data_IF_750134078025
#
_entry.id   IF_750134078025
#
_cell.length_a   1.000
_cell.length_b   1.000
_cell.length_c   1.000
_cell.angle_alpha   90.00
_cell.angle_beta   90.00
_cell.angle_gamma   90.00
#
_symmetry.space_group_name_H-M   'P 1'
#
loop_
_entity.id
_entity.type
_entity.pdbx_description
1 polymer ?
#
# COMPACT_ATOMS: atom_id res chain seq x y z
N UNK A 1 -21.94 7.65 41.99
CA UNK A 1 -21.89 8.16 40.70
C UNK A 1 -20.85 7.58 39.91
N UNK A 2 -20.17 7.16 40.57
CA UNK A 2 -18.32 6.42 39.94
C UNK A 2 -18.63 5.14 39.68
N UNK A 3 -20.06 3.94 40.31
CA UNK A 3 -20.48 2.89 39.58
C UNK A 3 -21.05 3.22 38.58
N UNK A 4 -21.83 3.82 38.03
CA UNK A 4 -22.41 4.09 37.25
C UNK A 4 -21.90 4.78 35.73
N UNK A 5 -20.72 5.24 35.86
CA UNK A 5 -19.89 5.34 34.88
C UNK A 5 -18.53 4.20 34.25
N UNK A 6 -18.15 3.69 35.34
CA UNK A 6 -17.66 2.28 35.29
C UNK A 6 -19.05 1.24 33.96
N UNK A 7 -20.32 1.29 34.41
CA UNK A 7 -21.12 0.59 34.11
C UNK A 7 -21.04 0.77 32.72
N UNK A 8 -21.38 2.04 32.20
CA UNK A 8 -21.22 2.46 30.81
C UNK A 8 -19.96 2.18 30.03
N UNK A 9 -19.23 2.38 30.77
CA UNK A 9 -17.77 1.86 30.04
C UNK A 9 -17.92 0.26 29.94
N UNK A 10 -18.18 -0.01 30.47
CA UNK A 10 -18.34 -1.46 30.01
C UNK A 10 -19.20 -2.25 29.05
N UNK A 11 -20.63 -1.73 28.91
CA UNK A 11 -21.53 -2.00 27.78
C UNK A 11 -21.03 -1.22 26.88
N UNK A 12 -20.43 0.05 26.33
CA UNK A 12 -20.00 0.76 25.39
C UNK A 12 -18.57 -0.45 24.45
N UNK A 13 -17.89 -0.67 25.70
CA UNK A 13 -16.64 -1.62 24.92
C UNK A 13 -16.94 -2.92 24.78
N UNK A 14 -18.22 -3.53 25.26
CA UNK A 14 -18.91 -4.48 24.86
C UNK A 14 -19.62 -4.43 23.55
N UNK A 15 -20.16 -3.19 23.24
CA UNK A 15 -20.96 -2.87 21.76
C UNK A 15 -19.90 -2.55 21.09
N UNK A 16 -18.70 -2.22 21.20
CA UNK A 16 -17.72 -1.87 20.84
C UNK A 16 -17.04 -3.57 19.52
N UNK A 17 -16.86 -4.16 21.20
CA UNK A 17 -16.40 -5.19 20.62
C UNK A 17 -17.44 -6.68 19.66
N UNK A 18 -18.70 -6.43 20.44
CA UNK A 18 -19.46 -6.70 19.51
C UNK A 18 -19.76 -6.39 18.02
N UNK A 19 -19.57 -5.28 17.47
CA UNK A 19 -19.71 -5.00 16.51
C UNK A 19 -18.28 -5.21 15.16
N UNK A 20 -17.27 -4.83 15.85
CA UNK A 20 -15.65 -5.13 15.52
C UNK A 20 -15.92 -6.91 15.47
N UNK A 21 -16.34 -8.23 16.37
CA UNK A 21 -16.84 -9.35 15.85
C UNK A 21 -17.48 -9.75 14.92
N UNK A 22 -18.47 -8.92 14.33
CA UNK A 22 -19.43 -9.69 13.60
C UNK A 22 -18.70 -8.83 12.52
N UNK A 23 -17.80 -7.52 12.09
CA UNK A 23 -17.41 -7.09 10.90
C UNK A 23 -16.07 -8.33 10.62
N UNK A 24 -15.36 -8.64 11.65
CA UNK A 24 -14.59 -9.66 11.69
C UNK A 24 -14.57 -10.79 10.85
N UNK A 25 -16.15 -11.78 11.37
CA UNK A 25 -16.47 -12.57 10.94
C UNK A 25 -17.09 -12.56 9.41
N UNK A 26 -17.85 -11.81 9.29
CA UNK A 26 -17.73 -11.39 8.00
C UNK A 26 -16.89 -11.00 6.90
N UNK A 27 -15.73 -10.73 7.22
CA UNK A 27 -14.56 -11.05 6.46
C UNK A 27 -14.17 -12.51 5.88
N UNK A 28 -14.05 -13.00 6.91
CA UNK A 28 -13.51 -14.47 7.35
C UNK A 28 -14.45 -15.18 6.54
N UNK A 29 -15.98 -15.07 6.88
CA UNK A 29 -17.10 -15.73 6.30
C UNK A 29 -17.15 -15.66 4.35
N UNK A 30 -16.52 -14.19 3.70
CA UNK A 30 -16.40 -14.35 2.39
C UNK A 30 -14.94 -15.11 2.06
N UNK A 31 -13.81 -14.83 3.01
CA UNK A 31 -12.66 -15.56 2.41
C UNK A 31 -12.85 -16.88 2.56
N UNK A 32 -13.78 -18.38 3.79
CA UNK A 32 -14.18 -19.18 4.04
C UNK A 32 -14.82 -19.80 2.22
N UNK A 33 -15.61 -18.85 2.14
CA UNK A 33 -16.81 -18.93 1.13
C UNK A 33 -15.66 -19.11 -0.43
N UNK A 34 -15.07 -18.27 -0.15
CA UNK A 34 -14.12 -18.23 -1.74
C UNK A 34 -12.96 -19.18 -1.64
N UNK A 35 -12.64 -20.00 -0.76
CA UNK A 35 -11.82 -21.33 -0.80
C UNK A 35 -12.17 -22.00 -0.98
N UNK A 36 -13.95 -22.43 -0.18
CA UNK A 36 -14.69 -23.48 -0.09
C UNK A 36 -15.50 -23.72 -1.56
N UNK A 37 -15.92 -22.31 -2.49
CA UNK A 37 -16.22 -22.09 -3.92
C UNK A 37 -15.07 -22.90 -4.89
N UNK A 38 -14.18 -22.73 -4.84
CA UNK A 38 -12.52 -23.36 -5.80
C UNK A 38 -13.05 -24.93 -5.46
N UNK A 39 -13.34 -25.72 -4.54
CA UNK A 39 -13.39 -27.01 -4.73
C UNK A 39 -15.29 -27.66 -5.61
N UNK A 40 -15.86 -25.95 -5.98
CA UNK A 40 -17.41 -26.79 -6.53
C UNK A 40 -17.17 -26.70 -7.99
N UNK A 41 -17.76 -27.49 -8.60
CA UNK A 41 -18.37 -27.71 -10.07
C UNK A 41 -18.80 -26.36 -10.55
N UNK A 42 -18.65 -25.99 -12.00
CA UNK A 42 -18.93 -24.75 -12.42
C UNK A 42 -20.83 -24.63 -12.37
N UNK A 43 -21.39 -25.65 -12.53
CA UNK A 43 -22.89 -25.96 -12.68
C UNK A 43 -23.28 -25.52 -10.60
N UNK A 44 -22.23 -25.82 -10.09
CA UNK A 44 -22.82 -26.16 -8.70
C UNK A 44 -22.59 -24.31 -7.79
N UNK A 45 -21.54 -23.89 -8.28
CA UNK A 45 -21.30 -22.48 -8.13
C UNK A 45 -22.40 -21.80 -8.61
N UNK A 46 -23.15 -21.90 -9.83
CA UNK A 46 -24.02 -21.19 -10.29
C UNK A 46 -25.71 -21.74 -10.06
N UNK A 47 -25.71 -22.80 -9.20
CA UNK A 47 -27.39 -22.92 -8.90
C UNK A 47 -27.41 -22.57 -7.09
N UNK A 48 -26.08 -23.60 -6.36
CA UNK A 48 -25.82 -23.10 -4.95
C UNK A 48 -24.69 -22.53 -4.55
N UNK A 49 -24.61 -20.98 -4.83
CA UNK A 49 -23.32 -20.41 -4.64
C UNK A 49 -22.85 -20.12 -2.88
N UNK A 50 -23.88 -20.39 -1.88
CA UNK A 50 -22.96 -20.24 -0.50
C UNK A 50 -23.45 -21.54 -0.19
N UNK A 51 -23.90 -22.37 -0.45
CA UNK A 51 -23.77 -23.55 0.05
C UNK A 51 -22.32 -24.28 -0.17
N UNK A 52 -22.07 -25.58 0.71
CA UNK A 52 -20.86 -26.55 0.85
C UNK A 52 -21.03 -27.33 -0.49
N UNK A 53 -19.46 -27.34 -0.78
CA UNK A 53 -19.41 -28.30 -1.87
C UNK A 53 -20.02 -30.10 -1.24
N UNK A 54 -20.50 -30.34 -2.03
CA UNK A 54 -21.11 -31.67 -2.90
C UNK A 54 -20.21 -32.45 -2.86
N UNK A 55 -19.33 -32.53 -3.27
CA UNK A 55 -18.15 -33.13 -3.56
C UNK A 55 -17.01 -32.42 -3.87
N UNK A 56 -15.84 -32.81 -3.10
CA UNK A 56 -14.63 -31.81 -2.86
C UNK A 56 -13.95 -31.53 -4.40
N UNK A 57 -13.76 -31.49 -5.08
CA UNK A 57 -13.12 -31.34 -6.37
C UNK A 57 -11.25 -30.34 -5.74
N UNK A 58 -10.92 -31.04 -5.33
CA UNK A 58 -9.23 -30.57 -4.95
C UNK A 58 -8.13 -30.31 -6.59
N UNK A 59 -8.56 -31.18 -7.30
CA UNK A 59 -8.13 -31.26 -8.91
C UNK A 59 -8.36 -29.92 -9.49
N UNK A 60 -9.16 -29.05 -9.15
CA UNK A 60 -9.74 -27.24 -9.54
C UNK A 60 -8.37 -26.71 -9.72
N UNK A 61 -7.62 -26.85 -8.12
CA UNK A 61 -6.54 -26.01 -7.60
C UNK A 61 -5.33 -26.39 -8.29
N UNK A 62 -5.09 -27.88 -8.44
CA UNK A 62 -3.97 -28.19 -9.21
C UNK A 62 -3.97 -27.81 -10.46
N UNK A 63 -5.14 -27.98 -11.41
CA UNK A 63 -5.54 -28.00 -13.15
C UNK A 63 -5.14 -26.10 -13.25
N UNK A 64 -5.62 -24.97 -12.16
CA UNK A 64 -5.74 -24.02 -12.24
C UNK A 64 -3.99 -23.50 -12.29
N UNK A 65 -2.76 -24.38 -11.31
CA UNK A 65 -1.41 -23.90 -11.75
C UNK A 65 -0.73 -24.43 -12.90
N UNK A 66 -1.75 -25.31 -13.25
CA UNK A 66 -0.84 -26.10 -14.76
C UNK A 66 -1.48 -25.56 -15.80
N UNK A 67 -2.68 -24.87 -16.02
CA UNK A 67 -3.43 -24.46 -17.17
C UNK A 67 -3.94 -23.22 -17.13
N UNK A 68 -3.42 -22.27 -16.09
CA UNK A 68 -3.95 -20.75 -15.71
C UNK A 68 -2.55 -20.24 -16.99
N UNK A 69 -3.02 -19.57 -17.96
CA UNK A 69 -2.01 -18.78 -18.66
C UNK A 69 -2.99 -17.56 -19.28
N UNK A 70 -2.01 -16.50 -19.13
CA UNK A 70 -2.41 -15.00 -19.92
C UNK A 70 -1.47 -14.17 -19.97
N UNK A 71 -1.90 -13.99 -21.44
CA UNK A 71 -0.91 -13.21 -22.33
C UNK A 71 0.43 -13.81 -22.47
N UNK A 72 0.96 -15.35 -22.29
CA UNK A 72 2.00 -16.01 -22.65
C UNK A 72 2.46 -16.28 -21.05
N UNK A 73 2.18 -16.16 -19.91
CA UNK A 73 2.20 -15.82 -18.93
C UNK A 73 1.54 -17.42 -18.02
N UNK A 74 2.42 -18.36 -17.69
CA UNK A 74 1.60 -19.35 -16.26
C UNK A 74 1.89 -18.56 -14.85
N UNK A 75 1.16 -19.40 -13.82
CA UNK A 75 0.75 -18.82 -12.73
C UNK A 75 1.70 -18.23 -11.69
N UNK A 76 3.13 -18.98 -12.17
CA UNK A 76 4.18 -18.45 -11.75
C UNK A 76 5.16 -17.28 -11.91
N UNK A 77 4.69 -16.87 -13.52
CA UNK A 77 5.13 -15.94 -14.39
C UNK A 77 4.03 -14.95 -14.03
N UNK A 78 2.91 -14.91 -13.76
CA UNK A 78 2.03 -13.93 -13.37
C UNK A 78 2.57 -13.75 -11.62
N UNK A 79 2.57 -14.43 -10.81
CA UNK A 79 3.08 -14.35 -9.60
C UNK A 79 4.18 -13.34 -9.37
N UNK A 80 5.30 -14.11 -10.23
CA UNK A 80 7.14 -13.22 -10.53
C UNK A 80 6.65 -11.63 -11.00
N UNK A 81 5.87 -11.45 -11.53
CA UNK A 81 5.49 -10.14 -11.92
C UNK A 81 4.50 -9.11 -11.17
N UNK A 82 3.99 -9.70 -10.68
CA UNK A 82 3.29 -9.47 -9.07
C UNK A 82 3.94 -9.24 -7.80
N UNK A 83 4.40 -10.05 -7.83
CA UNK A 83 6.00 -9.59 -6.83
C UNK A 83 6.55 -8.20 -7.45
N UNK A 84 7.18 -8.42 -8.30
CA UNK A 84 7.79 -7.44 -9.26
C UNK A 84 7.40 -6.16 -8.99
N UNK A 85 6.10 -6.07 -9.19
CA UNK A 85 5.79 -4.99 -9.58
C UNK A 85 5.50 -4.34 -7.83
N UNK A 86 4.63 -5.11 -6.88
CA UNK A 86 4.30 -4.84 -5.76
C UNK A 86 5.72 -4.52 -4.95
N UNK A 87 6.66 -4.76 -4.96
CA UNK A 87 7.91 -5.11 -4.25
C UNK A 87 8.84 -4.00 -4.61
N UNK A 88 8.82 -3.49 -6.10
CA UNK A 88 9.90 -3.10 -6.29
C UNK A 88 9.24 -1.27 -6.70
N UNK A 89 7.78 -1.09 -7.03
CA UNK A 89 6.91 -0.43 -6.53
C UNK A 89 6.90 0.35 -5.51
N UNK A 90 6.76 -0.39 -4.51
CA UNK A 90 6.63 0.28 -3.21
C UNK A 90 8.18 0.84 -2.48
N UNK A 91 8.86 -0.22 -2.78
CA UNK A 91 10.37 0.74 -2.58
C UNK A 91 10.43 2.17 -3.39
N UNK A 92 10.46 2.13 -4.66
CA UNK A 92 10.24 3.38 -5.46
C UNK A 92 9.29 4.28 -4.49
N UNK A 93 8.26 4.00 -4.25
CA UNK A 93 7.30 5.09 -3.59
C UNK A 93 7.53 5.62 -2.42
N UNK A 94 8.02 4.74 -1.86
CA UNK A 94 8.64 5.01 -0.68
C UNK A 94 9.65 6.09 -0.63
N UNK A 95 10.78 5.20 -1.07
CA UNK A 95 12.24 5.96 -1.54
C UNK A 95 12.33 7.66 -1.92
N UNK A 96 11.31 7.81 -2.82
CA UNK A 96 11.06 9.05 -3.61
C UNK A 96 10.42 10.04 -2.32
N UNK A 97 9.29 9.25 -2.19
CA UNK A 97 8.39 10.22 -1.40
C UNK A 97 9.25 10.69 0.10
N UNK A 98 10.06 9.95 0.49
CA UNK A 98 10.97 10.10 1.51
C UNK A 98 12.08 10.80 1.30
N UNK A 99 12.82 10.51 0.03
CA UNK A 99 13.93 12.15 -0.56
C UNK A 99 13.29 13.19 -0.69
N UNK A 100 12.01 13.29 -1.50
CA UNK A 100 11.48 14.38 -1.31
C UNK A 100 10.98 15.62 -0.13
N UNK A 101 10.17 14.55 0.77
CA UNK A 101 9.70 14.74 1.87
C UNK A 101 11.58 15.98 3.28
N UNK A 102 12.31 14.83 2.90
CA UNK A 102 13.75 15.05 3.50
C UNK A 102 14.02 16.61 2.60
N UNK A 103 14.44 16.36 1.27
CA UNK A 103 14.55 17.62 0.80
C UNK A 103 13.63 18.88 1.61
N UNK A 104 12.50 18.96 0.97
CA UNK A 104 11.51 19.81 1.15
C UNK A 104 11.20 20.27 3.04
N UNK A 105 11.61 19.77 3.47
CA UNK A 105 11.81 19.72 5.15
C UNK A 105 13.12 20.60 5.64
N UNK A 106 14.25 19.67 5.15
CA UNK A 106 15.93 20.29 5.77
C UNK A 106 16.00 21.21 5.16
N UNK A 107 16.12 21.54 3.56
CA UNK A 107 16.55 22.54 3.10
C UNK A 107 16.12 23.38 2.69
N UNK A 108 16.35 24.96 2.71
CA UNK A 108 15.13 25.87 2.16
C UNK A 108 15.19 26.65 1.12
N UNK A 109 14.74 26.09 0.27
CA UNK A 109 14.35 26.59 -1.28
C UNK A 109 12.94 27.32 -1.62
N UNK A 110 13.40 28.44 -2.73
CA UNK A 110 12.40 28.93 -3.16
C UNK A 110 10.80 27.86 -3.56
N UNK A 111 10.06 27.53 -2.73
CA UNK A 111 9.21 27.18 -2.96
C UNK A 111 8.77 26.02 -1.90
N UNK A 112 9.61 25.18 -1.49
CA UNK A 112 9.83 23.94 -0.50
C UNK A 112 8.74 24.41 0.72
N UNK A 113 8.29 25.14 1.01
CA UNK A 113 6.72 25.59 2.01
C UNK A 113 5.22 25.38 1.16
N UNK A 114 5.45 25.01 -0.21
CA UNK A 114 4.44 25.03 -0.91
C UNK A 114 4.11 23.70 -1.41
N UNK A 115 4.88 22.79 -1.29
CA UNK A 115 4.77 20.80 -1.78
C UNK A 115 3.12 20.71 -0.84
N UNK A 116 3.69 20.53 0.87
CA UNK A 116 2.45 19.93 1.67
C UNK A 116 1.14 20.57 1.24
N UNK A 117 1.07 21.94 1.31
CA UNK A 117 0.12 22.70 1.05
C UNK A 117 -1.16 22.32 -0.44
N UNK A 118 0.19 22.41 -1.52
CA UNK A 118 -0.38 21.54 -2.78
C UNK A 118 -0.72 20.66 -2.58
N UNK A 119 -0.06 19.28 -1.67
CA UNK A 119 -0.53 18.10 -1.91
C UNK A 119 -1.79 17.77 -0.95
N UNK A 120 -1.87 18.40 0.26
CA UNK A 120 -3.22 18.55 0.41
C UNK A 120 -4.20 19.32 0.16
N UNK A 121 -4.14 20.41 -0.52
CA UNK A 121 -5.18 20.39 -1.45
C UNK A 121 -5.67 19.86 -2.93
N UNK A 122 -4.63 18.90 -3.34
CA UNK A 122 -4.97 18.23 -4.35
C UNK A 122 -5.54 16.62 -3.81
N UNK A 123 -5.40 16.43 -2.50
CA UNK A 123 -5.59 15.44 -2.08
C UNK A 123 -7.62 15.50 -1.24
N UNK A 124 -7.90 17.27 -1.47
CA UNK A 124 -9.29 17.28 -1.42
C UNK A 124 -10.64 17.21 -2.66
N UNK A 125 -9.44 17.45 -3.88
CA UNK A 125 -10.06 17.13 -4.54
C UNK A 125 -10.21 16.32 -5.33
N UNK A 126 -10.64 14.81 -5.14
CA UNK A 126 -10.18 13.48 -5.46
C UNK A 126 -10.80 13.10 -7.19
N UNK A 127 -9.78 13.32 -8.31
CA UNK A 127 -10.34 13.08 -9.14
C UNK A 127 -10.66 11.71 -9.55
N UNK A 128 -11.95 11.58 -9.51
CA UNK A 128 -12.76 10.39 -10.23
C UNK A 128 -12.66 10.16 -12.01
N UNK A 129 -12.63 9.00 -12.46
CA UNK A 129 -12.61 8.60 -13.75
C UNK A 129 -11.13 9.20 -14.66
N UNK A 130 -10.05 9.30 -13.97
CA UNK A 130 -8.66 9.65 -15.00
C UNK A 130 -8.35 8.20 -15.15
N UNK A 131 -8.77 7.15 -14.66
CA UNK A 131 -8.26 5.63 -14.95
C UNK A 131 -8.40 5.59 -16.78
N UNK A 132 -8.92 5.93 -17.33
CA UNK A 132 -9.41 6.05 -18.74
C UNK A 132 -8.25 6.40 -19.93
N UNK A 133 -7.62 7.95 -19.37
CA UNK A 133 -7.02 8.58 -19.95
C UNK A 133 -5.98 8.51 -19.39
N UNK A 134 -5.46 7.87 -18.43
CA UNK A 134 -4.35 7.16 -18.11
C UNK A 134 -3.80 5.99 -18.65
N UNK A 135 -4.59 5.38 -19.33
CA UNK A 135 -4.28 4.12 -19.91
C UNK A 135 -4.75 4.28 -21.04
N UNK A 136 -4.92 5.58 -21.82
CA UNK A 136 -4.70 5.62 -23.31
C UNK A 136 -3.20 6.08 -22.82
N UNK A 137 -2.74 7.42 -22.06
CA UNK A 137 -1.47 7.63 -22.47
C UNK A 137 -0.16 6.51 -21.92
N UNK A 138 -0.88 5.79 -21.14
CA UNK A 138 0.44 3.96 -21.19
C UNK A 138 0.27 3.86 -22.48
N UNK A 139 -1.07 3.59 -23.62
CA UNK A 139 -0.85 2.71 -24.97
C UNK A 139 0.22 3.71 -25.43
N UNK A 140 -0.21 4.94 -25.76
CA UNK A 140 0.97 5.91 -26.52
C UNK A 140 2.31 5.83 -26.35
N UNK A 141 2.70 5.65 -24.89
CA UNK A 141 4.02 5.43 -23.92
C UNK A 141 5.00 4.30 -24.35
N UNK A 142 3.76 3.24 -24.93
CA UNK A 142 4.25 2.31 -24.90
C UNK A 142 4.50 0.83 -23.49
N UNK A 143 3.65 1.92 -22.57
CA UNK A 143 3.95 1.08 -21.20
C UNK A 143 3.39 0.17 -20.71
N UNK A 144 2.27 -0.68 -21.45
CA UNK A 144 1.20 -1.28 -21.34
C UNK A 144 1.68 -2.38 -21.94
N UNK A 145 1.58 -3.42 -21.03
CA UNK A 145 2.46 -4.69 -20.79
C UNK A 145 3.70 -4.52 -20.64
N UNK A 146 4.47 -3.34 -20.32
CA UNK A 146 6.17 -3.46 -19.90
C UNK A 146 6.41 -3.20 -18.84
N UNK A 147 7.51 -4.09 -18.13
CA UNK A 147 8.14 -3.37 -16.89
C UNK A 147 8.62 -1.88 -16.90
N UNK A 148 8.67 -1.40 -17.84
CA UNK A 148 8.12 0.39 -17.72
C UNK A 148 7.69 0.73 -16.95
N UNK A 149 6.58 0.09 -16.88
CA UNK A 149 5.09 0.36 -15.85
C UNK A 149 5.41 1.06 -14.33
N UNK A 150 6.61 0.51 -14.19
CA UNK A 150 7.16 0.42 -12.59
C UNK A 150 7.71 2.25 -12.13
N UNK A 151 7.92 2.64 -13.91
CA UNK A 151 8.43 4.48 -13.73
C UNK A 151 7.32 5.13 -13.02
N UNK A 152 5.67 4.88 -13.47
CA UNK A 152 4.85 5.95 -12.70
C UNK A 152 5.06 5.74 -11.02
N UNK A 153 5.29 4.46 -10.98
CA UNK A 153 5.52 4.87 -9.10
C UNK A 153 6.53 5.75 -8.71
N UNK A 154 7.06 6.06 -9.69
CA UNK A 154 8.05 7.73 -9.31
C UNK A 154 7.16 8.86 -8.82
N UNK A 155 5.92 8.44 -7.70
CA UNK A 155 5.48 9.78 -7.79
C UNK A 155 5.69 9.90 -6.09
N UNK A 156 6.99 11.29 -5.90
CA UNK A 156 7.24 11.13 -4.19
C UNK A 156 5.95 12.24 -3.71
N UNK A 157 5.15 13.04 -4.51
CA UNK A 157 3.80 13.50 -3.89
C UNK A 157 2.71 12.58 -3.69
N UNK A 158 2.38 11.69 -2.49
CA UNK A 158 1.62 11.12 -2.29
C UNK A 158 1.07 11.03 -1.05
N UNK A 159 0.68 10.29 0.16
CA UNK A 159 0.21 10.23 2.06
C UNK A 159 1.52 9.52 2.30
N UNK A 160 2.23 9.20 1.47
CA UNK A 160 3.75 8.59 2.36
C UNK A 160 4.27 9.60 2.58
N UNK A 161 4.82 10.76 1.55
CA UNK A 161 5.25 12.55 2.05
C UNK A 161 5.07 12.48 2.44
N UNK A 162 3.42 12.91 3.37
CA UNK A 162 2.78 13.33 4.40
C UNK A 162 3.50 12.88 5.68
N UNK A 163 3.49 11.33 5.81
CA UNK A 163 4.16 10.49 6.95
C UNK A 163 5.67 11.31 7.25
N UNK A 164 6.19 10.94 6.16
CA UNK A 164 7.90 11.32 6.44
C UNK A 164 8.18 12.84 6.33
N UNK A 165 7.18 13.63 6.03
CA UNK A 165 8.02 14.95 6.02
C UNK A 165 7.12 15.14 7.61
N UNK A 166 6.10 14.63 8.21
CA UNK A 166 5.92 15.13 9.70
C UNK A 166 6.96 14.27 10.84
N UNK A 167 7.64 13.06 10.14
CA UNK A 167 8.94 12.00 11.08
C UNK A 167 10.07 13.19 10.79
N UNK A 168 10.31 13.98 9.57
CA UNK A 168 11.59 14.62 9.31
C UNK A 168 11.74 15.77 10.27
N UNK A 169 10.08 16.81 10.19
CA UNK A 169 10.07 18.01 11.15
C UNK A 169 10.59 17.50 12.59
N UNK A 170 10.50 16.37 13.12
CA UNK A 170 10.30 15.78 14.29
C UNK A 170 11.72 15.62 14.73
N UNK A 171 12.54 15.39 13.68
CA UNK A 171 14.04 14.70 13.82
C UNK A 171 15.04 15.91 13.79
N UNK A 172 15.67 15.98 15.14
CA UNK A 172 16.81 16.93 15.01
C UNK A 172 17.79 17.10 13.59
N UNK A 173 18.27 18.48 13.57
CA UNK A 173 19.64 18.48 12.30
C UNK A 173 20.54 18.06 12.76
N UNK A 174 21.02 18.57 14.13
CA UNK A 174 22.01 17.56 14.56
C UNK A 174 22.83 16.78 14.36
N UNK A 175 22.21 15.65 14.06
CA UNK A 175 22.69 14.59 13.65
C UNK A 175 23.36 14.74 12.25
N UNK A 176 22.17 15.62 11.49
CA UNK A 176 22.98 15.75 9.62
C UNK A 176 23.95 16.89 9.90
N UNK A 177 24.28 17.55 10.97
CA UNK A 177 25.22 18.58 11.10
C UNK A 177 26.76 18.11 11.83
N UNK A 178 26.65 17.21 12.48
CA UNK A 178 27.75 16.18 12.52
C UNK A 178 28.09 15.40 12.12
N UNK A 179 27.58 14.47 10.94
CA UNK A 179 28.04 14.36 9.85
C UNK A 179 28.60 14.63 8.77
N UNK A 180 28.05 15.99 8.65
CA UNK A 180 28.89 17.22 7.52
C UNK A 180 30.52 17.21 8.33
N UNK A 181 30.36 17.32 9.61
CA UNK A 181 31.67 18.22 10.20
C UNK A 181 32.68 16.97 9.56
N UNK A 182 32.06 15.78 9.78
CA UNK A 182 33.17 14.51 9.61
C UNK A 182 32.94 14.80 7.92
N UNK A 183 32.96 15.17 6.87
CA UNK A 183 33.01 15.00 5.84
C UNK A 183 32.12 14.17 4.58
N UNK A 184 31.27 14.34 5.30
CA UNK A 184 29.59 13.59 4.81
C UNK A 184 29.39 13.75 3.54
N UNK A 185 28.93 13.56 2.16
CA UNK A 185 28.31 14.73 1.21
C UNK A 185 26.66 14.28 1.36
N UNK A 186 25.98 14.82 0.49
CA UNK A 186 24.27 14.97 1.28
C UNK A 186 24.26 13.76 0.62
N UNK A 187 24.19 12.54 -0.02
CA UNK A 187 23.88 11.58 -0.14
C UNK A 187 24.25 10.42 1.00
N UNK A 188 25.26 10.41 1.44
CA UNK A 188 25.91 9.75 2.84
C UNK A 188 25.16 10.38 3.74
N UNK A 189 24.38 11.27 4.10
CA UNK A 189 23.67 11.72 5.02
C UNK A 189 22.53 11.52 5.13
N UNK A 190 21.57 11.54 3.53
CA UNK A 190 20.68 11.09 3.90
C UNK A 190 20.80 9.42 4.19
N UNK A 191 21.50 8.80 3.39
CA UNK A 191 21.18 7.19 3.14
C UNK A 191 21.75 6.49 4.54
N UNK A 192 22.52 6.99 5.37
CA UNK A 192 23.73 6.57 6.17
C UNK A 192 23.03 7.08 7.57
N UNK A 193 22.15 8.46 7.84
CA UNK A 193 22.43 8.84 8.79
C UNK A 193 20.83 9.55 9.15
N UNK A 194 20.31 10.17 8.08
CA UNK A 194 18.54 10.82 8.22
C UNK A 194 17.96 9.39 7.93
N UNK A 195 17.43 8.51 7.08
CA UNK A 195 16.99 7.62 6.43
C UNK A 195 16.76 6.47 7.44
N UNK A 196 18.08 5.85 7.94
CA UNK A 196 18.15 4.80 8.89
C UNK A 196 16.96 5.24 10.27
N UNK A 197 17.52 6.70 10.95
CA UNK A 197 16.72 7.29 12.14
C UNK A 197 15.26 7.17 12.15
N UNK A 198 14.76 7.75 10.62
CA UNK A 198 13.13 7.55 10.70
C UNK A 198 12.87 5.73 10.43
N UNK A 199 13.52 4.85 9.51
CA UNK A 199 13.13 3.42 10.07
C UNK A 199 12.93 2.90 11.66
N UNK A 200 13.55 3.20 12.35
CA UNK A 200 13.34 3.37 13.86
C UNK A 200 12.39 3.62 15.01
N UNK A 201 11.96 5.00 14.04
CA UNK A 201 10.59 5.50 14.61
C UNK A 201 9.51 5.24 14.80
N UNK A 202 9.75 3.85 13.06
CA UNK A 202 7.76 3.61 12.27
C UNK A 202 8.20 2.12 13.20
N UNK A 203 9.44 1.42 13.82
CA UNK A 203 9.28 0.05 14.33
C UNK A 203 9.10 0.39 15.87
#
# INVERSE_FOLDING_TARGET
SYLNKSIGEGTLHLIVYAVFTVFALSYLYIFFWGVTSGFKTQTEIAVYPFDLPTEWHFRNYIDVFSHLEVSGFGFFGMLGNSLYFSLLGSFCLCMISSMLAYVTNKFRFPGSRLFMPILLFTMMFPIYGSGGSMYELLLKLGFVNSRLQILLSFNGMNVYYIYFHATYSNLSWSYAEAAYIDGANDFTVYFRVMFPQIINLFG
#
